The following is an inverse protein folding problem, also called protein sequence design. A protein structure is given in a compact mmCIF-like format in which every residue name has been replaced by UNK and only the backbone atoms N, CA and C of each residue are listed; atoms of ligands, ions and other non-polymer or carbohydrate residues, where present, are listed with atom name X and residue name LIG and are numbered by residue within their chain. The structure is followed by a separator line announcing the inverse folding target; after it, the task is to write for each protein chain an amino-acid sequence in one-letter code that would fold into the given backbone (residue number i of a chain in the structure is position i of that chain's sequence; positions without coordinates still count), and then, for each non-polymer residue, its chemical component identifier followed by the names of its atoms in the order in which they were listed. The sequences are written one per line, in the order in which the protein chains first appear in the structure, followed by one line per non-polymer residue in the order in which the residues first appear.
data_IF_536403066441
#
_entry.id   IF_536403066441
#
_cell.length_a   1.000
_cell.length_b   1.000
_cell.length_c   1.000
_cell.angle_alpha   90.00
_cell.angle_beta   90.00
_cell.angle_gamma   90.00
#
_symmetry.space_group_name_H-M   'P 1'
#
loop_
_entity.id
_entity.type
_entity.pdbx_description
1 polymer ?
#
# COMPACT_ATOMS: atom_id res chain seq x y z
N UNK A 1 50.72 -29.13 -26.37
CA UNK A 1 50.47 -30.24 -25.94
C UNK A 1 49.41 -29.81 -24.85
N UNK A 2 48.72 -30.80 -24.55
CA UNK A 2 47.28 -30.32 -23.48
C UNK A 2 46.78 -29.32 -23.07
N UNK A 3 45.22 -29.26 -23.55
CA UNK A 3 44.24 -28.24 -23.00
C UNK A 3 43.84 -29.07 -21.62
N UNK A 4 43.39 -28.44 -20.86
CA UNK A 4 42.34 -28.84 -19.78
C UNK A 4 41.26 -27.77 -19.69
N UNK A 5 40.47 -28.14 -20.07
CA UNK A 5 38.58 -27.40 -20.16
C UNK A 5 38.01 -27.64 -18.91
N UNK A 6 37.36 -27.09 -18.12
CA UNK A 6 36.85 -26.62 -16.88
C UNK A 6 35.46 -26.70 -16.92
N UNK A 7 34.77 -27.50 -17.62
CA UNK A 7 33.06 -27.34 -17.88
C UNK A 7 32.34 -27.88 -16.64
N UNK A 8 31.93 -26.27 -15.64
CA UNK A 8 31.09 -26.30 -14.77
C UNK A 8 29.41 -26.68 -15.12
N UNK A 9 29.03 -27.47 -15.55
CA UNK A 9 27.46 -28.31 -15.59
C UNK A 9 26.74 -27.85 -14.43
N UNK A 10 26.42 -26.64 -14.22
CA UNK A 10 25.44 -26.46 -13.70
C UNK A 10 24.06 -27.17 -13.90
N UNK A 11 23.44 -27.97 -13.42
CA UNK A 11 22.58 -28.84 -14.20
C UNK A 11 20.88 -28.34 -13.13
N UNK A 12 20.31 -26.99 -13.38
CA UNK A 12 19.11 -26.89 -13.41
C UNK A 12 18.21 -28.24 -13.83
N UNK A 13 18.12 -28.75 -12.80
CA UNK A 13 16.78 -29.84 -12.97
C UNK A 13 15.55 -28.96 -11.89
N UNK A 14 14.28 -29.27 -12.16
CA UNK A 14 13.49 -29.24 -12.13
C UNK A 14 12.92 -28.30 -10.87
N UNK A 15 12.01 -26.76 -11.92
CA UNK A 15 10.48 -26.80 -11.09
C UNK A 15 9.25 -26.36 -11.99
N UNK A 16 8.75 -27.92 -12.03
CA UNK A 16 7.21 -28.26 -12.47
C UNK A 16 6.77 -28.86 -10.93
N UNK A 17 6.69 -28.17 -9.88
CA UNK A 17 6.14 -28.72 -8.72
C UNK A 17 5.46 -27.93 -8.12
N UNK A 18 5.05 -27.00 -8.46
CA UNK A 18 4.56 -25.80 -7.39
C UNK A 18 2.72 -25.38 -7.92
N UNK A 19 2.15 -26.05 -8.86
CA UNK A 19 0.85 -26.13 -9.67
C UNK A 19 0.29 -27.61 -8.75
N UNK A 20 0.60 -29.00 -8.11
CA UNK A 20 -0.27 -29.81 -8.54
C UNK A 20 -0.73 -29.90 -6.58
N UNK A 21 -0.51 -29.10 -6.16
CA UNK A 21 -0.49 -29.39 -4.52
C UNK A 21 -1.82 -28.43 -3.98
N UNK A 22 -2.32 -27.87 -4.65
CA UNK A 22 -3.53 -26.04 -4.64
C UNK A 22 -4.41 -27.07 -4.86
N UNK A 23 -5.33 -28.39 -4.83
CA UNK A 23 -6.40 -28.71 -5.09
C UNK A 23 -7.34 -29.39 -4.14
N UNK A 24 -7.73 -29.02 -3.33
CA UNK A 24 -8.92 -29.28 -2.18
C UNK A 24 -9.07 -28.66 -1.48
N UNK A 25 -10.68 -28.50 -1.30
CA UNK A 25 -11.14 -27.47 -0.44
C UNK A 25 -12.28 -26.30 -1.09
N UNK A 26 -13.60 -26.82 -1.29
CA UNK A 26 -14.81 -26.20 -2.20
C UNK A 26 -15.69 -27.03 -3.26
N UNK A 27 -16.09 -28.04 -2.76
CA UNK A 27 -17.36 -28.15 -2.03
C UNK A 27 -17.57 -29.71 -1.20
N UNK A 28 -18.55 -29.70 -0.14
CA UNK A 28 -18.59 -30.63 0.79
C UNK A 28 -19.60 -31.78 0.22
N UNK A 29 -19.09 -33.02 0.26
CA UNK A 29 -20.02 -34.01 0.18
C UNK A 29 -21.65 -34.10 0.13
N UNK A 30 -22.42 -33.82 -1.39
CA UNK A 30 -22.50 -35.14 -1.24
C UNK A 30 -23.21 -35.00 -2.79
N UNK A 31 -21.69 -35.29 -3.48
CA UNK A 31 -22.48 -36.21 -5.29
C UNK A 31 -20.88 -36.05 -5.74
N UNK A 32 -20.52 -37.49 -5.95
CA UNK A 32 -19.36 -37.96 -7.20
C UNK A 32 -17.86 -37.42 -7.11
N UNK A 33 -16.87 -37.80 -6.33
CA UNK A 33 -15.10 -37.41 -7.15
C UNK A 33 -15.31 -37.36 -8.90
N UNK A 34 -15.49 -36.31 -9.42
CA UNK A 34 -15.60 -35.77 -10.89
C UNK A 34 -15.79 -34.62 -11.21
N UNK A 35 -16.62 -33.77 -10.51
CA UNK A 35 -17.25 -32.47 -10.87
C UNK A 35 -15.99 -31.14 -10.73
N UNK A 36 -14.91 -31.37 -10.66
CA UNK A 36 -13.91 -30.26 -11.17
C UNK A 36 -14.75 -29.10 -11.33
N UNK A 37 -14.43 -27.80 -11.25
CA UNK A 37 -14.56 -26.84 -12.12
C UNK A 37 -14.26 -26.92 -13.00
N UNK A 38 -16.04 -26.46 -14.18
CA UNK A 38 -15.74 -26.84 -15.97
C UNK A 38 -14.32 -25.99 -16.11
N UNK A 39 -13.81 -26.39 -17.85
CA UNK A 39 -12.65 -26.07 -17.77
C UNK A 39 -13.04 -24.77 -18.60
N UNK A 40 -13.76 -24.40 -18.72
CA UNK A 40 -14.73 -22.75 -18.83
C UNK A 40 -14.32 -22.04 -17.80
N UNK A 41 -14.35 -22.18 -16.42
CA UNK A 41 -14.35 -22.18 -15.07
C UNK A 41 -13.22 -21.42 -14.99
N UNK A 42 -12.36 -22.28 -15.23
CA UNK A 42 -10.85 -22.50 -14.77
C UNK A 42 -10.05 -21.54 -15.48
N UNK A 43 -10.46 -21.55 -17.24
CA UNK A 43 -10.25 -20.60 -18.17
C UNK A 43 -10.80 -19.12 -17.74
N UNK A 44 -11.89 -18.42 -17.13
CA UNK A 44 -12.32 -17.61 -16.78
C UNK A 44 -12.06 -16.73 -15.55
N UNK A 45 -11.05 -18.04 -14.72
CA UNK A 45 -10.11 -17.16 -13.68
C UNK A 45 -8.95 -17.25 -14.24
N UNK A 46 -8.17 -18.00 -15.18
CA UNK A 46 -6.83 -17.49 -15.47
C UNK A 46 -6.87 -16.31 -16.12
N UNK A 47 -7.93 -15.87 -16.49
CA UNK A 47 -8.18 -13.88 -16.99
C UNK A 47 -6.95 -13.26 -15.62
N UNK A 48 -7.43 -13.70 -14.16
CA UNK A 48 -7.46 -12.28 -13.00
C UNK A 48 -5.85 -12.56 -12.46
N UNK A 49 -5.26 -11.78 -11.78
CA UNK A 49 -4.05 -11.49 -11.48
C UNK A 49 -4.16 -13.05 -10.40
N UNK A 50 -2.89 -13.85 -10.14
CA UNK A 50 -2.58 -15.07 -9.21
C UNK A 50 -3.29 -14.07 -7.64
N UNK A 51 -2.90 -12.94 -7.24
CA UNK A 51 -3.49 -12.51 -5.97
C UNK A 51 -4.55 -12.12 -6.16
N UNK A 52 -5.37 -11.97 -7.03
CA UNK A 52 -6.62 -11.77 -6.95
C UNK A 52 -7.59 -13.45 -7.29
N UNK A 53 -6.92 -14.30 -7.45
CA UNK A 53 -7.70 -15.58 -7.62
C UNK A 53 -7.75 -16.48 -5.90
N UNK A 54 -5.98 -16.10 -5.62
CA UNK A 54 -6.03 -16.71 -4.20
C UNK A 54 -7.39 -15.67 -3.26
N UNK A 55 -7.53 -14.54 -3.41
CA UNK A 55 -8.20 -13.79 -3.09
C UNK A 55 -9.86 -14.38 -2.92
N UNK A 56 -10.35 -14.53 -3.65
CA UNK A 56 -11.42 -15.19 -4.46
C UNK A 56 -11.40 -16.43 -4.01
N UNK A 57 -10.47 -17.00 -3.87
CA UNK A 57 -10.53 -18.85 -3.54
C UNK A 57 -11.22 -18.67 -1.98
N UNK A 58 -10.53 -17.39 -1.47
CA UNK A 58 -10.58 -17.79 0.49
C UNK A 58 -11.78 -16.72 0.69
N UNK A 59 -12.36 -15.81 -0.23
CA UNK A 59 -13.76 -15.20 -0.12
C UNK A 59 -14.40 -16.49 -0.45
N UNK A 60 -14.48 -17.17 -1.38
CA UNK A 60 -15.31 -18.64 -1.72
C UNK A 60 -15.27 -19.37 -0.54
N UNK A 61 -14.46 -19.75 0.00
CA UNK A 61 -13.84 -20.87 1.04
C UNK A 61 -14.79 -19.95 2.39
N UNK A 62 -14.81 -19.27 2.32
CA UNK A 62 -15.37 -18.32 3.61
C UNK A 62 -16.63 -18.41 3.50
N UNK A 63 -17.41 -18.52 2.23
CA UNK A 63 -19.04 -18.46 1.60
C UNK A 63 -19.72 -20.10 2.26
N UNK A 64 -18.60 -21.07 1.93
CA UNK A 64 -19.29 -22.27 1.75
C UNK A 64 -18.87 -22.84 3.14
N UNK A 65 -17.98 -22.38 3.94
CA UNK A 65 -17.99 -22.46 5.65
C UNK A 65 -19.09 -22.33 5.95
N UNK A 66 -19.88 -21.28 5.89
CA UNK A 66 -21.08 -20.65 6.83
C UNK A 66 -21.98 -21.53 5.58
N UNK A 67 -22.35 -22.15 4.53
CA UNK A 67 -23.20 -22.52 4.25
C UNK A 67 -23.47 -23.89 4.56
N UNK A 68 -21.83 -24.64 4.64
CA UNK A 68 -22.09 -25.77 5.21
C UNK A 68 -22.63 -25.88 6.67
N UNK A 69 -22.26 -24.30 7.24
CA UNK A 69 -22.84 -24.52 8.85
C UNK A 69 -24.61 -24.76 8.56
N UNK A 70 -25.15 -24.22 7.68
CA UNK A 70 -26.73 -24.19 7.42
C UNK A 70 -27.06 -25.40 6.99
N UNK A 71 -26.54 -26.30 6.48
CA UNK A 71 -26.47 -27.29 5.79
C UNK A 71 -26.74 -26.93 4.22
N UNK A 72 -26.83 -25.99 3.74
CA UNK A 72 -27.15 -25.00 2.32
C UNK A 72 -26.11 -25.69 0.97
N UNK A 73 -26.77 -26.06 0.15
CA UNK A 73 -26.49 -26.17 -1.19
C UNK A 73 -26.47 -24.87 -1.86
N UNK A 74 -25.76 -24.31 -2.10
CA UNK A 74 -26.16 -22.84 -3.17
C UNK A 74 -26.28 -23.41 -4.59
N UNK A 75 -26.13 -24.48 -4.85
CA UNK A 75 -26.29 -24.82 -6.61
C UNK A 75 -27.29 -25.46 -6.74
N UNK A 76 -27.89 -26.58 -5.30
CA UNK A 76 -29.35 -26.48 -5.32
C UNK A 76 -30.57 -26.04 -5.80
N UNK A 77 -30.45 -24.29 -5.69
CA UNK A 77 -30.85 -23.40 -5.27
C UNK A 77 -31.20 -22.69 -6.80
N UNK A 78 -32.38 -22.36 -6.93
CA UNK A 78 -33.20 -21.57 -7.66
C UNK A 78 -32.14 -19.79 -7.73
N UNK A 79 -32.14 -19.73 -9.33
CA UNK A 79 -31.29 -18.13 -9.40
C UNK A 79 -31.57 -17.35 -7.58
N UNK A 80 -32.68 -17.02 -8.17
CA UNK A 80 -33.92 -16.01 -7.31
C UNK A 80 -33.41 -16.20 -5.98
N UNK A 81 -33.43 -17.23 -5.55
CA UNK A 81 -32.89 -17.85 -3.82
C UNK A 81 -30.89 -17.89 -3.67
N UNK A 82 -30.71 -18.08 -4.70
CA UNK A 82 -29.44 -17.77 -4.13
C UNK A 82 -28.63 -16.49 -4.05
N UNK A 83 -29.68 -15.71 -4.71
CA UNK A 83 -29.23 -13.99 -4.85
C UNK A 83 -29.90 -13.34 -3.36
N UNK A 84 -30.96 -13.98 -3.01
CA UNK A 84 -32.14 -13.89 -1.57
C UNK A 84 -30.74 -14.36 -0.78
N UNK A 85 -30.21 -15.56 -0.57
CA UNK A 85 -29.84 -16.24 0.17
C UNK A 85 -28.20 -15.59 0.41
N UNK A 86 -27.41 -14.64 -0.60
CA UNK A 86 -26.48 -14.04 -0.47
C UNK A 86 -26.70 -13.19 0.05
N UNK A 87 -28.04 -12.59 -0.32
CA UNK A 87 -28.51 -10.58 -0.06
C UNK A 87 -28.34 -10.94 2.05
N UNK A 88 -29.00 -11.87 2.35
CA UNK A 88 -28.99 -12.30 4.06
C UNK A 88 -27.35 -12.53 4.48
N UNK A 89 -26.93 -13.69 3.94
CA UNK A 89 -25.72 -13.59 4.14
C UNK A 89 -25.08 -13.02 4.43
N UNK A 90 -24.69 -11.61 3.47
CA UNK A 90 -23.90 -9.86 3.88
C UNK A 90 -24.99 -9.33 4.84
N UNK A 91 -26.13 -9.52 4.84
CA UNK A 91 -26.38 -8.45 5.92
C UNK A 91 -26.33 -8.82 7.35
N UNK A 92 -26.19 -10.46 7.76
CA UNK A 92 -25.65 -11.02 8.82
C UNK A 92 -24.08 -10.58 9.31
N UNK A 93 -23.76 -10.34 8.13
CA UNK A 93 -22.21 -9.93 8.19
C UNK A 93 -22.39 -8.43 8.42
N UNK A 94 -23.19 -7.87 7.98
CA UNK A 94 -23.24 -6.24 8.57
C UNK A 94 -23.61 -6.65 9.96
N UNK A 95 -24.63 -6.94 9.96
CA UNK A 95 -24.79 -6.87 11.64
C UNK A 95 -23.87 -7.55 12.95
N UNK A 96 -22.99 -8.64 12.40
CA UNK A 96 -22.20 -9.21 13.31
C UNK A 96 -20.86 -8.01 13.15
N UNK A 97 -20.92 -7.01 12.18
CA UNK A 97 -19.44 -5.84 12.13
C UNK A 97 -18.22 -6.77 11.43
N UNK A 98 -18.65 -7.52 10.48
CA UNK A 98 -17.42 -8.42 10.18
C UNK A 98 -17.02 -7.44 9.17
N UNK A 99 -15.65 -7.49 7.99
CA UNK A 99 -15.10 -6.59 7.07
C UNK A 99 -15.60 -7.01 6.02
N UNK A 100 -16.71 -5.65 5.31
CA UNK A 100 -17.09 -6.34 4.16
C UNK A 100 -16.35 -6.93 2.39
N UNK A 101 -15.18 -6.26 3.01
CA UNK A 101 -14.13 -6.59 2.00
C UNK A 101 -14.37 -8.20 1.19
N UNK A 102 -14.37 -8.93 2.38
CA UNK A 102 -14.55 -10.77 1.96
C UNK A 102 -16.04 -10.80 1.13
N UNK A 103 -16.99 -10.15 1.66
CA UNK A 103 -17.96 -10.15 0.92
C UNK A 103 -18.16 -9.70 -0.80
N UNK A 104 -17.53 -8.66 -0.60
CA UNK A 104 -17.66 -8.59 -2.32
C UNK A 104 -16.84 -8.78 -2.71
N UNK A 105 -16.00 -9.60 -2.24
CA UNK A 105 -15.05 -10.66 -3.31
C UNK A 105 -15.68 -11.54 -3.55
N UNK A 106 -16.30 -12.56 -2.39
CA UNK A 106 -17.16 -13.99 -2.96
C UNK A 106 -18.42 -13.57 -4.12
N UNK A 107 -18.87 -12.28 -4.19
CA UNK A 107 -19.99 -11.55 -4.70
C UNK A 107 -19.09 -11.27 -6.52
N UNK A 108 -17.96 -11.03 -6.21
CA UNK A 108 -17.43 -10.94 -7.73
C UNK A 108 -16.68 -12.12 -8.19
N UNK A 109 -16.81 -13.29 -7.45
CA UNK A 109 -15.95 -14.15 -7.85
C UNK A 109 -16.76 -15.02 -8.21
N UNK A 110 -18.42 -15.45 -7.49
CA UNK A 110 -19.80 -15.76 -8.15
C UNK A 110 -19.30 -15.54 -9.00
N UNK A 111 -19.98 -14.02 -9.30
CA UNK A 111 -20.40 -13.73 -11.02
C UNK A 111 -19.35 -13.96 -11.89
N UNK A 112 -18.15 -14.29 -11.56
CA UNK A 112 -16.97 -14.59 -12.61
C UNK A 112 -17.56 -16.13 -13.11
N UNK A 113 -17.48 -16.91 -12.22
CA UNK A 113 -18.05 -18.23 -12.12
C UNK A 113 -19.02 -18.60 -12.99
N UNK A 114 -20.03 -17.90 -12.64
CA UNK A 114 -21.33 -17.95 -13.07
C UNK A 114 -21.98 -16.95 -14.09
N UNK A 115 -21.20 -16.45 -15.22
CA UNK A 115 -21.51 -14.79 -15.70
C UNK A 115 -23.22 -15.23 -16.32
N UNK A 116 -23.82 -15.85 -16.37
CA UNK A 116 -25.38 -16.04 -16.17
C UNK A 116 -26.41 -15.26 -15.10
N UNK A 117 -26.16 -15.96 -14.23
CA UNK A 117 -26.59 -15.65 -12.75
C UNK A 117 -26.34 -13.66 -12.25
N UNK A 118 -27.41 -13.10 -12.00
CA UNK A 118 -26.84 -12.06 -11.84
C UNK A 118 -27.40 -11.95 -10.22
N UNK A 119 -27.11 -11.54 -9.09
CA UNK A 119 -27.09 -11.53 -7.66
C UNK A 119 -27.31 -9.92 -7.68
N UNK A 120 -28.55 -9.48 -7.95
CA UNK A 120 -28.72 -7.99 -8.16
C UNK A 120 -29.41 -7.57 -6.48
N UNK A 121 -29.95 -8.24 -5.90
CA UNK A 121 -30.32 -8.14 -4.54
C UNK A 121 -29.08 -8.47 -3.70
N UNK A 122 -28.25 -9.56 -3.62
CA UNK A 122 -27.14 -9.09 -2.74
C UNK A 122 -26.30 -7.79 -3.38
N UNK A 123 -26.05 -7.65 -4.03
CA UNK A 123 -25.15 -6.90 -4.65
C UNK A 123 -25.76 -5.15 -4.13
N UNK A 124 -27.02 -4.92 -4.03
CA UNK A 124 -28.01 -3.48 -3.66
C UNK A 124 -27.69 -3.71 -2.08
N UNK A 125 -27.88 -4.90 -1.58
CA UNK A 125 -27.40 -4.86 -0.11
C UNK A 125 -26.04 -4.61 0.28
N UNK A 126 -25.17 -5.28 -0.27
CA UNK A 126 -23.64 -4.55 -0.66
C UNK A 126 -23.14 -3.37 -0.70
N UNK A 127 -24.11 -2.50 -1.29
CA UNK A 127 -23.99 -1.38 -1.52
C UNK A 127 -24.89 -0.68 -0.67
N UNK A 128 -25.75 -0.70 -0.28
CA UNK A 128 -26.24 -0.23 1.04
C UNK A 128 -25.20 -0.43 2.50
N UNK A 129 -24.96 -1.42 2.78
CA UNK A 129 -24.14 -1.66 3.80
C UNK A 129 -22.27 -0.66 3.64
N UNK A 130 -22.03 -0.25 2.29
CA UNK A 130 -21.01 0.91 1.63
C UNK A 130 -21.37 2.17 1.89
N UNK A 131 -22.89 2.07 2.25
CA UNK A 131 -23.13 3.98 2.97
C UNK A 131 -23.76 3.81 3.94
N UNK A 132 -24.14 3.03 4.80
CA UNK A 132 -24.07 2.53 6.11
C UNK A 132 -23.36 2.52 6.53
N UNK A 133 -22.03 1.83 6.23
CA UNK A 133 -20.13 1.58 7.39
C UNK A 133 -19.57 2.15 6.07
N UNK A 134 -18.85 3.37 5.53
CA UNK A 134 -18.14 3.63 4.47
C UNK A 134 -16.81 3.12 5.30
N UNK A 135 -15.77 2.66 4.32
CA UNK A 135 -14.96 1.95 4.31
C UNK A 135 -13.74 2.88 5.03
N UNK A 136 -12.91 2.90 6.05
CA UNK A 136 -12.06 3.40 6.67
C UNK A 136 -11.16 3.89 5.58
N UNK A 137 -11.18 5.28 5.35
CA UNK A 137 -10.18 5.57 4.13
C UNK A 137 -8.82 6.25 5.31
N UNK A 138 -7.91 5.90 4.79
CA UNK A 138 -6.50 6.65 5.11
C UNK A 138 -6.66 7.93 5.28
N UNK A 139 -6.51 8.65 6.25
CA UNK A 139 -6.70 10.13 6.29
C UNK A 139 -5.57 10.62 6.14
N UNK A 140 -5.62 12.01 5.53
CA UNK A 140 -4.77 12.72 5.27
C UNK A 140 -4.30 13.34 6.59
N UNK A 141 -3.06 13.41 6.57
CA UNK A 141 -1.93 13.96 7.62
C UNK A 141 -1.78 15.52 7.54
N UNK A 142 -1.57 16.34 7.94
CA UNK A 142 -0.65 17.34 7.74
C UNK A 142 0.51 17.67 7.37
N UNK A 143 1.18 18.28 6.48
CA UNK A 143 2.45 18.65 5.78
C UNK A 143 3.49 18.77 7.08
N UNK A 144 3.44 19.10 7.48
CA UNK A 144 4.31 19.26 8.71
C UNK A 144 4.80 18.30 10.00
N UNK A 145 3.52 17.36 9.83
CA UNK A 145 3.83 15.69 10.42
C UNK A 145 4.36 15.35 9.58
N UNK A 146 4.12 15.32 8.27
CA UNK A 146 4.73 14.00 7.27
C UNK A 146 6.42 14.33 7.21
N UNK A 147 6.66 15.55 6.99
CA UNK A 147 8.09 15.46 6.75
C UNK A 147 8.98 16.07 7.96
N UNK A 148 8.15 16.08 9.49
CA UNK A 148 8.72 15.67 10.76
C UNK A 148 9.07 13.72 10.44
N UNK A 149 8.02 13.53 10.13
CA UNK A 149 8.23 11.56 10.30
C UNK A 149 9.60 11.53 9.16
N UNK A 150 9.69 12.17 7.43
CA UNK A 150 10.42 12.20 6.62
C UNK A 150 11.66 12.04 7.31
N UNK A 151 11.93 13.36 7.99
CA UNK A 151 13.11 13.70 8.67
C UNK A 151 13.61 12.74 9.59
N UNK A 152 12.54 12.76 10.57
CA UNK A 152 12.89 11.66 12.04
C UNK A 152 12.88 10.05 11.32
N UNK A 153 12.61 9.56 10.24
CA UNK A 153 13.19 8.22 9.96
C UNK A 153 14.39 8.59 9.19
N UNK A 154 15.19 9.35 8.65
CA UNK A 154 16.63 9.48 7.94
C UNK A 154 17.24 9.58 9.30
N UNK A 155 16.76 10.00 10.50
CA UNK A 155 17.75 10.48 11.78
C UNK A 155 17.78 9.43 12.39
N UNK A 156 16.92 8.88 12.69
CA UNK A 156 16.92 7.08 13.00
C UNK A 156 17.55 6.35 11.94
N UNK A 157 18.08 6.63 11.45
CA UNK A 157 18.79 5.76 10.30
C UNK A 157 18.04 4.41 9.66
N UNK A 158 16.87 4.65 9.16
CA UNK A 158 16.18 4.67 8.56
C UNK A 158 16.15 5.29 6.89
N UNK A 159 17.04 5.79 6.18
CA UNK A 159 16.95 6.42 5.09
C UNK A 159 16.05 5.74 4.13
N UNK A 160 16.17 4.62 3.65
CA UNK A 160 14.90 3.90 2.80
C UNK A 160 13.23 4.08 3.23
N UNK A 161 13.25 4.04 4.38
CA UNK A 161 11.93 4.45 4.43
C UNK A 161 11.73 6.31 4.65
N UNK A 162 12.64 6.93 4.65
CA UNK A 162 12.43 8.51 4.56
C UNK A 162 12.51 8.59 3.22
N UNK A 163 13.15 7.87 2.52
CA UNK A 163 12.63 8.10 1.11
C UNK A 163 11.40 8.16 0.65
N UNK A 164 11.51 6.42 1.09
CA UNK A 164 9.65 6.17 0.60
C UNK A 164 8.70 6.61 1.21
N UNK A 165 8.69 7.58 2.05
CA UNK A 165 7.52 8.45 2.59
C UNK A 165 7.64 9.79 1.58
N UNK A 166 8.79 9.87 1.31
CA UNK A 166 8.91 11.54 0.73
C UNK A 166 8.55 11.15 -0.99
N UNK A 167 8.93 10.22 -1.50
CA UNK A 167 8.64 9.65 -2.68
C UNK A 167 7.01 9.41 -2.83
N UNK A 168 6.42 8.74 -1.69
CA UNK A 168 5.26 9.41 -1.63
C UNK A 168 3.85 10.15 -1.60
N UNK A 169 4.70 11.05 -0.44
CA UNK A 169 4.22 12.08 -1.04
C UNK A 169 4.32 13.45 -1.67
N UNK A 170 5.79 13.64 -1.90
CA UNK A 170 5.74 14.64 -3.09
C UNK A 170 5.98 14.39 -4.86
N UNK A 171 5.64 12.65 -5.13
CA UNK A 171 5.39 12.19 -6.37
C UNK A 171 4.03 11.58 -6.34
N UNK A 172 3.25 11.45 -4.96
CA UNK A 172 2.36 11.00 -5.45
C UNK A 172 2.16 9.41 -5.81
N UNK A 173 3.31 9.07 -5.53
CA UNK A 173 3.41 7.19 -5.55
C UNK A 173 2.71 6.16 -4.00
N UNK A 174 2.21 5.29 -4.97
CA UNK A 174 1.72 4.25 -4.07
C UNK A 174 2.96 3.18 -3.13
N UNK A 175 2.87 3.24 -2.22
CA UNK A 175 3.93 2.62 -1.33
C UNK A 175 4.40 1.50 -2.04
N UNK A 176 3.82 0.88 -2.82
CA UNK A 176 4.05 -0.50 -3.84
C UNK A 176 4.69 -0.42 -4.97
N UNK A 177 4.14 1.05 -5.67
CA UNK A 177 5.07 1.70 -6.65
C UNK A 177 6.49 2.47 -6.44
N UNK A 178 6.31 2.75 -5.10
CA UNK A 178 7.73 3.60 -4.49
C UNK A 178 8.69 2.30 -4.37
N UNK A 179 8.17 1.20 -4.09
CA UNK A 179 8.82 -0.14 -3.21
C UNK A 179 9.34 -1.00 -4.26
N UNK A 180 8.45 -1.03 -5.46
CA UNK A 180 9.26 -1.74 -6.78
C UNK A 180 9.82 -1.06 -7.92
N UNK A 181 10.42 0.09 -7.61
CA UNK A 181 11.76 1.32 -8.37
C UNK A 181 12.57 0.20 -7.99
N UNK A 182 13.62 0.54 -9.47
CA UNK A 182 14.84 -0.10 -9.48
C UNK A 182 15.97 0.86 -9.50
N UNK A 183 17.13 0.42 -9.86
CA UNK A 183 17.49 1.79 -9.99
C UNK A 183 18.13 2.03 -11.77
N UNK A 184 17.34 1.05 -12.67
CA UNK A 184 17.30 1.88 -13.95
C UNK A 184 15.91 2.63 -14.10
N UNK A 185 15.23 2.59 -13.27
CA UNK A 185 14.03 3.21 -13.24
C UNK A 185 13.89 4.67 -13.10
N UNK A 186 15.19 5.14 -12.46
CA UNK A 186 15.60 6.82 -12.07
C UNK A 186 16.27 7.39 -13.02
N UNK A 187 15.55 8.04 -13.58
CA UNK A 187 16.81 9.63 -14.59
C UNK A 187 17.04 10.58 -13.81
N UNK A 188 18.19 11.02 -13.46
CA UNK A 188 18.82 12.10 -13.02
C UNK A 188 19.11 12.92 -13.85
N UNK A 189 17.93 14.12 -13.78
CA UNK A 189 18.39 15.62 -14.92
C UNK A 189 18.93 16.22 -13.87
N UNK A 190 19.22 18.06 -14.93
CA UNK A 190 19.77 18.94 -14.08
C UNK A 190 19.11 18.89 -12.92
N UNK A 191 18.02 19.82 -13.04
CA UNK A 191 17.24 20.19 -11.75
C UNK A 191 15.41 19.15 -11.45
N UNK A 192 15.72 17.77 -11.75
CA UNK A 192 14.69 16.88 -12.13
C UNK A 192 15.17 15.61 -11.54
N UNK A 193 14.51 14.59 -10.86
CA UNK A 193 14.32 13.53 -11.45
C UNK A 193 12.91 12.60 -11.84
N UNK A 194 13.26 11.59 -12.90
CA UNK A 194 12.57 11.13 -13.29
C UNK A 194 12.24 9.68 -12.95
N UNK A 195 10.95 9.09 -12.14
CA UNK A 195 11.11 7.96 -11.74
C UNK A 195 10.29 7.09 -12.78
N UNK A 196 10.83 6.23 -13.72
CA UNK A 196 9.57 5.25 -14.45
C UNK A 196 9.18 4.13 -14.46
N UNK A 197 7.84 4.04 -14.16
CA UNK A 197 7.01 2.99 -13.70
C UNK A 197 6.97 2.04 -14.19
N UNK A 198 7.49 0.54 -14.16
CA UNK A 198 7.71 -0.32 -14.98
C UNK A 198 6.16 -1.03 -14.90
N UNK A 199 4.90 -0.92 -15.92
CA UNK A 199 3.89 -1.86 -15.78
C UNK A 199 3.10 -1.43 -14.02
N UNK A 200 2.49 -0.22 -14.41
CA UNK A 200 1.39 -0.04 -13.35
C UNK A 200 0.21 -1.11 -13.30
N UNK A 201 -0.80 -1.25 -12.82
CA UNK A 201 -1.70 -2.26 -12.65
C UNK A 201 -2.99 -1.84 -13.90
N UNK A 202 -2.60 -1.23 -14.85
CA UNK A 202 -3.26 -0.95 -16.30
C UNK A 202 -2.49 -0.96 -17.35
N UNK A 203 -1.51 -1.63 -16.96
CA UNK A 203 -0.15 -1.99 -18.16
C UNK A 203 0.11 -1.30 -19.00
N UNK A 204 0.19 -0.02 -18.28
CA UNK A 204 0.45 1.37 -19.11
C UNK A 204 2.11 1.83 -18.65
N UNK A 205 3.13 2.35 -19.33
CA UNK A 205 3.61 3.07 -18.57
C UNK A 205 3.59 4.11 -18.19
N UNK A 206 4.28 4.71 -17.23
CA UNK A 206 4.05 5.71 -16.26
C UNK A 206 5.66 6.56 -16.25
N UNK A 207 5.07 7.53 -15.73
CA UNK A 207 6.28 8.34 -15.03
C UNK A 207 6.30 9.57 -14.44
N UNK A 208 6.71 9.85 -13.34
CA UNK A 208 7.04 11.03 -12.31
C UNK A 208 7.65 11.91 -12.21
N UNK A 209 7.62 13.18 -12.63
CA UNK A 209 8.85 14.02 -12.63
C UNK A 209 8.78 14.50 -11.09
N UNK A 210 9.92 14.61 -10.57
CA UNK A 210 10.10 15.55 -9.31
C UNK A 210 11.46 16.66 -9.72
N UNK A 211 10.22 17.60 -9.19
CA UNK A 211 11.29 19.34 -9.95
C UNK A 211 11.31 19.92 -8.54
N UNK A 212 10.53 19.85 -7.43
CA UNK A 212 11.08 20.62 -6.21
C UNK A 212 12.32 20.56 -6.11
N UNK A 213 13.34 21.23 -5.86
CA UNK A 213 14.77 21.24 -5.66
C UNK A 213 15.14 20.38 -4.47
N UNK A 214 14.11 20.80 -2.93
CA UNK A 214 14.59 19.71 -2.11
C UNK A 214 14.01 18.59 -1.91
N UNK A 215 13.45 18.16 -2.79
CA UNK A 215 13.11 16.64 -3.38
C UNK A 215 13.96 16.12 -3.84
N UNK A 216 14.28 16.97 -5.17
CA UNK A 216 15.56 16.35 -5.93
C UNK A 216 16.72 16.22 -5.22
N UNK A 217 16.92 17.33 -4.90
CA UNK A 217 18.06 16.91 -3.29
C UNK A 217 18.57 15.89 -2.83
N UNK A 218 17.02 15.70 -2.31
CA UNK A 218 16.55 14.77 -1.19
C UNK A 218 17.30 13.23 -1.70
N UNK A 219 16.43 12.97 -3.31
CA UNK A 219 16.55 11.50 -3.65
C UNK A 219 18.18 11.51 -4.17
N UNK A 220 18.69 12.82 -4.59
CA UNK A 220 20.28 12.68 -4.95
C UNK A 220 21.02 12.52 -3.99
N UNK A 221 20.98 12.75 -2.47
CA UNK A 221 21.79 12.62 -1.57
C UNK A 221 21.39 10.64 -1.13
N UNK A 222 20.82 10.86 -1.14
CA UNK A 222 20.25 9.41 -1.56
C UNK A 222 21.27 8.29 -1.97
N UNK A 223 20.80 8.88 -3.08
CA UNK A 223 21.61 7.60 -4.60
C UNK A 223 23.27 7.81 -4.47
N UNK A 224 23.56 9.13 -3.76
CA UNK A 224 25.35 9.45 -3.62
C UNK A 224 25.65 8.22 -2.65
N UNK A 225 25.09 8.10 -1.46
CA UNK A 225 25.36 7.27 -0.09
C UNK A 225 24.91 5.58 -0.09
N UNK A 226 23.97 5.78 -0.96
CA UNK A 226 23.43 3.99 -1.31
C UNK A 226 23.04 3.71 -2.94
N UNK A 227 24.38 3.74 -3.35
CA UNK A 227 24.24 3.52 -4.49
C UNK A 227 24.15 2.17 -5.01
N UNK A 228 23.30 1.84 -6.66
CA UNK A 228 23.12 0.07 -6.97
C UNK A 228 24.26 -0.17 -6.70
N UNK A 229 24.15 -1.83 -6.58
CA UNK A 229 25.10 -2.57 -7.24
C UNK A 229 25.25 -2.54 -8.73
N UNK A 230 26.11 -2.35 -9.32
CA UNK A 230 26.39 -2.48 -10.63
C UNK A 230 25.34 -3.10 -11.68
N UNK A 231 24.65 -3.44 -11.42
CA UNK A 231 23.14 -4.08 -11.82
C UNK A 231 21.96 -3.29 -11.82
N UNK A 232 21.48 -2.31 -12.74
CA UNK A 232 20.99 -1.45 -12.39
C UNK A 232 19.22 -2.51 -12.52
N UNK A 233 18.81 -3.57 -12.56
CA UNK A 233 17.49 -4.49 -11.93
C UNK A 233 17.89 -4.30 -10.80
N UNK A 234 18.40 -3.77 -9.89
CA UNK A 234 18.05 -3.99 -8.53
C UNK A 234 17.09 -3.53 -8.00
N UNK A 235 16.68 -3.42 -6.88
CA UNK A 235 15.83 -2.66 -6.23
C UNK A 235 15.92 -1.41 -5.69
N UNK A 236 16.04 -0.29 -5.76
CA UNK A 236 16.60 0.80 -4.60
C UNK A 236 16.21 0.43 -3.36
N UNK A 237 15.08 -0.21 -3.16
CA UNK A 237 14.89 -0.53 -1.34
C UNK A 237 14.59 -1.72 -1.42
N UNK A 238 15.16 -2.09 0.07
CA UNK A 238 14.95 -3.33 0.46
C UNK A 238 14.01 -3.86 1.76
N UNK A 239 13.47 -2.30 1.77
CA UNK A 239 12.81 -2.70 3.14
C UNK A 239 11.14 -2.90 2.07
N UNK A 240 10.36 -4.10 2.93
CA UNK A 240 8.99 -4.18 2.86
C UNK A 240 8.19 -3.56 3.27
N UNK A 241 6.85 -3.83 2.25
CA UNK A 241 5.47 -3.01 2.60
C UNK A 241 5.34 -2.82 4.29
N UNK A 242 5.34 -4.22 5.07
CA UNK A 242 4.63 -4.61 6.02
C UNK A 242 5.65 -3.61 7.22
N UNK A 243 7.25 -3.31 7.08
CA UNK A 243 7.93 -2.88 7.56
C UNK A 243 7.86 -1.20 7.15
N UNK A 244 7.49 -0.79 6.10
CA UNK A 244 6.65 0.57 5.85
C UNK A 244 5.68 0.83 6.85
N UNK A 245 4.62 0.23 6.82
CA UNK A 245 3.64 0.20 7.14
C UNK A 245 3.02 0.21 8.82
N UNK A 246 4.75 -0.67 9.67
CA UNK A 246 4.77 -0.46 10.96
C UNK A 246 5.50 0.76 11.53
N UNK A 247 6.60 1.18 10.58
CA UNK A 247 6.96 2.21 10.58
C UNK A 247 6.34 3.50 10.34
N UNK A 248 5.22 3.84 10.16
CA UNK A 248 4.39 4.55 9.83
C UNK A 248 3.34 5.01 10.83
N UNK A 249 3.39 3.80 11.64
CA UNK A 249 2.25 3.57 12.95
C UNK A 249 3.45 3.83 14.21
N UNK A 250 4.23 3.40 14.20
CA UNK A 250 5.31 3.73 14.74
C UNK A 250 5.92 5.28 14.87
N UNK A 251 6.59 5.72 14.06
CA UNK A 251 6.39 7.30 13.82
C UNK A 251 5.41 7.93 14.71
N UNK A 252 4.14 7.62 14.23
CA UNK A 252 2.79 7.86 14.49
C UNK A 252 2.61 8.19 15.76
N UNK A 253 2.92 7.04 16.50
CA UNK A 253 3.16 7.16 18.16
C UNK A 253 4.02 8.02 18.45
N UNK A 254 5.42 7.96 18.32
CA UNK A 254 6.20 8.69 18.26
C UNK A 254 6.05 10.17 18.70
N UNK A 255 5.39 10.72 17.95
CA UNK A 255 4.88 12.04 17.48
C UNK A 255 3.74 12.36 18.72
N UNK A 256 2.87 11.11 19.18
CA UNK A 256 1.74 11.66 19.80
C UNK A 256 0.32 11.77 19.05
N UNK A 257 0.81 11.39 17.92
CA UNK A 257 -0.37 11.30 17.28
C UNK A 257 -1.29 10.24 16.32
N UNK A 258 -1.69 9.06 17.68
CA UNK A 258 -2.19 8.16 17.69
C UNK A 258 -3.87 8.38 17.06
N UNK A 259 -4.24 9.23 16.99
CA UNK A 259 -5.87 9.57 16.70
C UNK A 259 -5.82 9.65 15.36
N UNK A 260 -5.03 10.00 14.73
CA UNK A 260 -4.53 9.87 13.28
C UNK A 260 -4.27 8.92 12.75
N UNK A 261 -5.53 8.01 12.00
CA UNK A 261 -5.21 6.48 11.81
C UNK A 261 -4.40 6.40 10.50
N UNK A 262 -2.77 6.91 10.72
CA UNK A 262 -2.36 7.15 9.76
C UNK A 262 -1.48 5.63 9.27
N UNK A 263 -1.81 5.22 7.36
CA UNK A 263 -1.07 4.40 6.79
C UNK A 263 -0.03 4.84 5.68
N UNK A 264 -0.20 3.93 5.00
CA UNK A 264 0.65 3.98 3.67
C UNK A 264 0.40 5.27 2.47
N UNK A 265 -0.97 5.09 2.52
CA UNK A 265 -1.75 5.78 1.62
C UNK A 265 -2.00 7.55 2.09
N UNK A 266 -1.82 7.03 3.22
CA UNK A 266 -1.85 8.99 3.69
C UNK A 266 -1.36 9.73 3.42
N UNK A 267 0.47 9.13 2.70
CA UNK A 267 1.32 10.41 2.19
C UNK A 267 1.10 10.44 0.84
N UNK A 268 0.61 9.52 0.07
CA UNK A 268 -0.24 9.91 -1.26
C UNK A 268 -0.91 10.74 -1.23
N UNK A 269 -2.32 10.45 -0.02
CA UNK A 269 -3.56 11.36 0.05
C UNK A 269 -2.86 12.94 0.42
N UNK A 270 -2.08 13.54 1.28
CA UNK A 270 -1.33 14.07 2.11
C UNK A 270 -1.07 15.46 1.33
N UNK A 271 -0.40 14.48 -0.09
CA UNK A 271 0.64 15.10 -1.10
C UNK A 271 -0.18 15.62 -2.09
N UNK A 272 -1.41 14.87 -2.60
CA UNK A 272 -2.29 15.70 -3.19
C UNK A 272 -3.19 16.86 -2.59
N UNK A 273 -3.82 16.69 -1.69
CA UNK A 273 -4.51 17.56 -0.83
C UNK A 273 -3.42 19.34 -0.87
N UNK A 274 -1.89 18.72 -0.53
CA UNK A 274 -0.98 19.75 -0.34
C UNK A 274 -0.85 20.39 -1.76
N UNK A 275 -0.69 19.85 -2.62
CA UNK A 275 -0.55 20.24 -4.20
C UNK A 275 -2.18 21.37 -4.34
N UNK A 276 -3.21 20.73 -3.84
CA UNK A 276 -5.00 21.47 -4.15
C UNK A 276 -4.80 23.13 -3.16
N UNK A 277 -4.53 22.90 -1.79
CA UNK A 277 -4.20 23.58 -1.18
C UNK A 277 -2.47 24.77 -1.67
N UNK A 278 -2.22 24.45 -2.26
CA UNK A 278 -1.04 25.39 -3.06
C UNK A 278 -1.55 25.78 -4.21
N UNK A 279 -3.50 25.55 -4.56
CA UNK A 279 -3.71 25.92 -5.70
C UNK A 279 -3.26 25.46 -7.21
N UNK A 280 -3.03 24.19 -7.35
CA UNK A 280 -2.74 23.65 -8.33
C UNK A 280 -3.97 23.18 -8.93
N UNK A 281 -5.00 23.03 -10.19
CA UNK A 281 -5.38 23.36 -10.97
C UNK A 281 -5.80 21.27 -10.49
N UNK A 282 -7.44 21.08 -9.92
CA UNK A 282 -7.44 19.90 -10.34
C UNK A 282 -6.73 18.39 -11.40
N UNK A 283 -6.89 19.30 -12.73
CA UNK A 283 -6.40 18.40 -13.77
C UNK A 283 -5.13 18.39 -13.75
N UNK A 284 -4.26 19.27 -13.38
CA UNK A 284 -3.01 19.12 -12.89
C UNK A 284 -2.59 17.88 -12.05
N UNK A 285 -3.23 17.93 -10.61
CA UNK A 285 -2.96 17.23 -9.87
C UNK A 285 -3.80 15.58 -10.12
N UNK A 286 -4.95 15.09 -11.08
CA UNK A 286 -5.24 14.29 -11.45
C UNK A 286 -4.02 13.63 -12.68
N UNK A 287 -2.90 14.77 -13.57
CA UNK A 287 -2.18 14.03 -14.41
C UNK A 287 -0.90 13.77 -13.46
N UNK A 288 -0.56 14.36 -12.50
CA UNK A 288 0.19 14.41 -11.65
C UNK A 288 0.44 12.90 -11.14
N UNK A 289 -0.62 12.57 -10.16
CA UNK A 289 -0.89 11.37 -9.39
C UNK A 289 -1.23 10.14 -10.18
N UNK A 290 -1.87 10.28 -11.56
CA UNK A 290 -1.61 9.44 -12.50
C UNK A 290 -3.66 8.93 -12.33
N UNK A 291 -4.54 9.30 -11.44
CA UNK A 291 -6.15 9.29 -11.50
C UNK A 291 -6.78 8.55 -12.36
N UNK A 292 -7.05 7.61 -12.65
CA UNK A 292 -8.09 7.53 -14.22
C UNK A 292 -9.50 7.99 -13.97
N UNK A 293 -9.70 8.75 -12.92
CA UNK A 293 -11.13 9.05 -12.61
C UNK A 293 -11.56 10.52 -11.52
N UNK A 294 -11.44 11.44 -12.45
CA UNK A 294 -11.83 12.63 -12.15
C UNK A 294 -12.41 12.74 -10.40
N UNK A 295 -13.70 11.83 -10.63
CA UNK A 295 -14.85 11.81 -9.07
C UNK A 295 -13.80 11.16 -8.11
N UNK A 296 -12.72 10.07 -8.45
CA UNK A 296 -12.66 9.61 -7.53
C UNK A 296 -11.41 10.48 -7.03
N UNK A 297 -10.60 10.97 -7.48
CA UNK A 297 -9.49 11.76 -7.28
C UNK A 297 -10.09 13.14 -6.31
N UNK A 298 -11.09 13.84 -6.72
CA UNK A 298 -12.38 14.95 -6.11
C UNK A 298 -12.23 14.73 -4.63
N UNK A 299 -13.27 13.68 -4.37
CA UNK A 299 -13.86 13.00 -3.31
C UNK A 299 -12.43 12.67 -2.36
N UNK A 300 -10.95 11.77 -2.96
CA UNK A 300 -10.07 11.76 -2.16
C UNK A 300 -9.51 12.89 -1.67
N UNK A 301 -9.33 13.63 -2.34
CA UNK A 301 -8.70 15.01 -1.82
C UNK A 301 -9.50 16.15 -1.19
N UNK A 302 -10.86 16.52 -1.54
CA UNK A 302 -11.79 16.54 -0.90
C UNK A 302 -11.77 16.57 0.92
N UNK A 303 -11.87 14.93 1.41
CA UNK A 303 -11.89 14.01 2.30
C UNK A 303 -10.90 14.50 2.50
N UNK A 304 -9.16 14.78 2.15
CA UNK A 304 -8.38 14.86 2.93
C UNK A 304 -7.98 16.11 2.90
N UNK A 305 -8.40 17.34 2.57
CA UNK A 305 -8.27 18.49 3.22
C UNK A 305 -9.35 18.86 4.29
N UNK A 306 -10.22 18.47 4.27
CA UNK A 306 -11.01 18.00 5.88
C UNK A 306 -10.55 17.05 7.03
N UNK A 307 -9.70 16.38 6.65
CA UNK A 307 -8.87 15.76 7.31
C UNK A 307 -6.81 16.15 8.30
N UNK A 308 -7.24 17.15 7.14
CA UNK A 308 -5.93 18.06 7.53
C UNK A 308 -5.82 19.00 8.59
N UNK A 309 -7.00 19.92 8.12
CA UNK A 309 -7.63 20.82 9.40
C UNK A 309 -8.08 20.11 10.49
N UNK A 310 -8.97 19.08 10.32
CA UNK A 310 -9.15 18.09 11.83
C UNK A 310 -8.00 17.90 12.13
N UNK A 311 -7.21 17.05 11.77
CA UNK A 311 -5.87 17.01 12.52
C UNK A 311 -4.93 18.10 13.29
N UNK A 312 -4.91 19.03 12.63
CA UNK A 312 -4.60 20.21 13.39
C UNK A 312 -4.84 20.69 14.31
N UNK A 313 -6.63 20.70 14.40
CA UNK A 313 -7.35 21.20 15.44
C UNK A 313 -7.10 19.77 16.55
N UNK A 314 -6.48 18.90 16.52
CA UNK A 314 -6.06 17.83 17.68
C UNK A 314 -4.68 17.99 18.17
N UNK A 315 -4.01 18.67 17.32
CA UNK A 315 -2.39 19.02 18.16
C UNK A 315 -2.10 19.97 18.57
N UNK A 316 -1.43 19.69 19.89
CA UNK A 316 -1.34 20.74 20.95
C UNK A 316 -0.30 21.86 20.67
N UNK A 317 -0.31 23.10 20.73
CA UNK A 317 0.61 23.68 20.76
C UNK A 317 1.90 23.55 20.55
N UNK A 318 2.34 22.78 21.71
CA UNK A 318 3.85 22.28 21.90
C UNK A 318 4.19 21.14 20.93
N UNK A 319 3.16 20.25 20.38
CA UNK A 319 3.18 19.20 19.39
C UNK A 319 3.95 20.16 18.28
N UNK A 320 2.93 21.52 18.15
CA UNK A 320 3.40 22.02 16.43
C UNK A 320 4.34 22.79 16.57
N UNK A 321 5.13 23.32 17.75
CA UNK A 321 6.45 24.02 17.81
C UNK A 321 6.90 22.61 17.34
N UNK A 322 7.09 21.28 17.61
CA UNK A 322 8.13 20.50 17.32
C UNK A 322 8.29 20.10 16.18
N UNK A 323 6.69 19.95 15.63
CA UNK A 323 6.93 19.67 14.67
C UNK A 323 7.33 20.72 13.47
N UNK A 324 7.57 22.20 13.74
CA UNK A 324 7.85 23.21 12.89
C UNK A 324 9.22 22.84 13.21
N UNK A 325 10.05 22.46 14.67
CA UNK A 325 11.27 22.27 14.52
C UNK A 325 11.85 20.92 13.52
N UNK A 326 11.10 20.18 13.74
CA UNK A 326 11.70 19.14 12.49
C UNK A 326 11.38 19.31 11.18
N UNK A 327 10.89 20.34 10.72
CA UNK A 327 10.87 20.67 9.34
C UNK A 327 11.70 21.61 9.37
N UNK A 328 11.98 22.43 10.00
CA UNK A 328 13.42 23.57 9.85
C UNK A 328 14.62 22.53 9.40
N UNK A 329 14.62 21.33 10.06
CA UNK A 329 15.65 20.01 10.05
C UNK A 329 15.96 19.49 8.42
N UNK A 330 14.64 19.98 7.41
CA UNK A 330 14.70 18.76 6.58
C UNK A 330 15.70 19.36 5.70
N UNK A 331 16.58 20.67 5.18
CA UNK A 331 17.52 21.20 4.57
C UNK A 331 18.26 20.48 5.00
N UNK A 332 18.72 20.57 6.11
CA UNK A 332 20.23 19.89 6.73
C UNK A 332 20.37 18.72 6.95
N UNK A 333 19.35 17.87 6.91
CA UNK A 333 19.01 16.35 7.63
C UNK A 333 20.10 15.77 7.26
N UNK A 334 20.32 15.98 6.04
CA UNK A 334 21.55 14.39 5.28
C UNK A 334 22.96 15.32 5.93
N UNK A 335 23.24 16.36 5.93
CA UNK A 335 24.39 16.76 6.65
C UNK A 335 24.51 16.59 8.59
N UNK A 336 23.12 16.14 8.70
CA UNK A 336 23.51 15.64 10.08
C UNK A 336 23.84 14.00 10.37
N UNK A 337 23.36 13.32 9.57
CA UNK A 337 23.48 12.19 9.48
C UNK A 337 24.52 11.45 10.42
N UNK A 338 25.98 12.67 9.86
CA UNK A 338 27.24 11.68 10.63
C UNK A 338 27.04 12.06 11.98
N UNK A 339 27.27 13.48 12.28
CA UNK A 339 26.86 13.76 13.32
C UNK A 339 26.27 12.98 14.30
N UNK A 340 25.16 12.33 14.69
CA UNK A 340 24.17 11.90 15.12
C UNK A 340 24.68 9.90 14.84
N UNK A 341 25.56 9.95 13.88
CA UNK A 341 25.99 8.58 14.15
C UNK A 341 27.13 8.49 15.40
N UNK A 342 27.48 9.26 15.73
CA UNK A 342 28.58 9.12 16.52
C UNK A 342 27.85 9.47 17.77
N UNK A 343 26.64 10.56 17.85
CA UNK A 343 26.10 10.66 19.00
C UNK A 343 24.87 9.63 19.79
N UNK A 344 25.02 8.63 18.81
CA UNK A 344 23.54 7.97 18.94
C UNK A 344 24.36 6.93 18.85
N UNK A 345 25.77 6.40 19.05
CA UNK A 345 25.86 5.31 18.98
C UNK A 345 25.77 4.34 20.27
N UNK A 346 25.17 4.73 21.33
CA UNK A 346 24.58 3.84 22.42
C UNK A 346 22.69 3.85 22.47
N UNK A 347 22.58 4.62 21.71
CA UNK A 347 20.99 4.05 21.88
C UNK A 347 20.37 3.24 20.55
N UNK A 348 19.31 2.33 21.42
CA UNK A 348 18.89 1.26 21.10
C UNK A 348 17.93 1.49 19.66
N UNK A 349 18.12 1.93 18.57
CA UNK A 349 17.42 2.50 17.60
C UNK A 349 16.81 1.86 17.10
N UNK A 350 16.94 -0.28 17.20
CA UNK A 350 16.71 -1.04 16.59
C UNK A 350 14.95 -1.21 17.51
N UNK A 351 15.04 -0.45 18.89
CA UNK A 351 13.69 -0.90 20.09
C UNK A 351 13.82 0.78 20.48
N UNK A 352 13.23 1.85 19.40
CA UNK A 352 12.90 2.87 19.44
C UNK A 352 11.56 2.72 20.82
N UNK A 353 11.72 3.26 22.05
CA UNK A 353 10.50 3.25 22.97
C UNK A 353 10.01 5.17 22.67
N UNK A 354 9.16 5.71 23.49
CA UNK A 354 8.57 6.93 23.14
C UNK A 354 9.76 7.14 24.38
N UNK A 355 10.22 7.16 25.45
CA UNK A 355 11.23 7.55 26.12
C UNK A 355 12.23 8.01 25.30
N UNK A 356 13.01 6.70 24.56
CA UNK A 356 14.15 7.17 23.87
C UNK A 356 14.15 7.52 22.77
N UNK A 357 12.64 8.09 21.84
CA UNK A 357 12.76 8.97 21.26
C UNK A 357 12.21 10.42 21.77
N UNK A 358 11.89 10.88 22.43
CA UNK A 358 12.05 11.97 23.10
C UNK A 358 13.42 12.29 23.39
N UNK A 359 14.28 11.60 24.04
CA UNK A 359 15.99 11.67 24.46
C UNK A 359 16.47 12.20 22.95
N UNK A 360 16.49 11.16 22.04
CA UNK A 360 16.37 11.45 20.61
C UNK A 360 16.20 12.96 20.04
N UNK A 361 14.95 13.50 20.34
CA UNK A 361 14.34 14.41 19.62
C UNK A 361 14.97 15.52 20.40
N UNK A 362 15.06 15.51 21.80
CA UNK A 362 15.35 16.78 22.33
C UNK A 362 17.21 16.80 22.26
N UNK A 363 18.27 15.90 21.48
CA UNK A 363 19.35 15.86 21.27
C UNK A 363 19.73 16.89 19.77
N UNK A 364 18.25 16.04 19.08
CA UNK A 364 18.50 16.25 17.31
C UNK A 364 18.02 17.95 17.54
N UNK A 365 17.25 18.23 18.35
CA UNK A 365 16.33 19.95 18.41
C UNK A 365 17.33 20.71 18.94
N UNK A 366 18.23 20.48 19.58
CA UNK A 366 19.41 21.68 20.25
C UNK A 366 20.77 21.71 19.41
N UNK A 367 20.61 21.12 18.90
CA UNK A 367 22.07 20.66 17.49
C UNK A 367 21.54 21.77 16.99
#
# INVERSE_FOLDING_TARGET
MALRSGASTCRLRCLPLLWEILFLVILGATRQAGAGRSRIEDFLLTSLQPSTQLRYQEALQTLNNDLDATGTVLADLPEEEQDWLLAEWILEGYENSKSRGGYGLALSALSKINPRVRYKVAWKVFDVWGKKAPPAQAPAAPPELITAMIVAALLLRRPELSLVMMLCFAGLLRVREALSLRYKDVVVGINCVTLCLSATEGGLEQKVVLTNTSTVNWVLSYLAKFPGKRNDEARIFSIGYGSVLRWVKKLSQLFGVMDVPLSTHSFRRSGASELSRLGVPLAGILAYGRWLSERAAREYIRKGDVAIIRARLIFSPELQVSLDKWCALASVAWQLVPSLKAALADVPIHRVTEQVFQQFQNLVLNL
#
